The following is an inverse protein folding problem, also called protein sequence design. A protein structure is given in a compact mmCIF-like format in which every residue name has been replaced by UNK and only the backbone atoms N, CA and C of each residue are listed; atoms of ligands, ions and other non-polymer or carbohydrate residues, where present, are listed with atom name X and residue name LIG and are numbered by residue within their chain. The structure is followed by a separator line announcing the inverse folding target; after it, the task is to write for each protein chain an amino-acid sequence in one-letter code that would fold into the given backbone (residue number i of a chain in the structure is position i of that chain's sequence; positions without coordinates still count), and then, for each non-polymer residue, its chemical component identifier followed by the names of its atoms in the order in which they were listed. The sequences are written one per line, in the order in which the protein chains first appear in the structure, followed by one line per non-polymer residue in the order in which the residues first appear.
data_IF_441792287008
#
_entry.id   IF_441792287008
#
_cell.length_a   1.000
_cell.length_b   1.000
_cell.length_c   1.000
_cell.angle_alpha   90.00
_cell.angle_beta   90.00
_cell.angle_gamma   90.00
#
_symmetry.space_group_name_H-M   'P 1'
#
loop_
_entity.id
_entity.type
_entity.pdbx_description
1 polymer ?
#
# COMPACT_ATOMS: atom_id res chain seq x y z
N UNK A 1 14.58 28.18 -13.08
CA UNK A 1 16.25 27.33 -12.27
C UNK A 1 16.01 26.30 -12.53
N UNK A 2 17.16 25.46 -13.07
CA UNK A 2 17.08 24.01 -13.29
C UNK A 2 16.71 23.26 -12.10
N UNK A 3 16.20 22.04 -12.14
CA UNK A 3 15.77 20.89 -11.36
C UNK A 3 17.26 21.15 -10.36
N UNK A 4 18.52 20.58 -11.04
CA UNK A 4 19.34 20.58 -10.44
C UNK A 4 19.66 21.66 -9.36
N UNK A 5 19.84 22.45 -9.44
CA UNK A 5 20.15 23.61 -8.26
C UNK A 5 18.83 23.61 -7.16
N UNK A 6 17.78 22.84 -7.43
CA UNK A 6 16.66 22.98 -6.06
C UNK A 6 16.79 21.36 -5.12
N UNK A 7 17.83 20.61 -5.57
CA UNK A 7 17.55 19.40 -4.77
C UNK A 7 18.72 19.56 -3.78
N UNK A 8 17.99 18.50 -2.87
CA UNK A 8 18.16 18.61 -1.35
C UNK A 8 18.46 16.97 -0.69
N UNK A 9 19.55 17.11 -0.19
CA UNK A 9 20.22 15.91 0.33
C UNK A 9 18.89 15.06 1.31
N UNK A 10 19.03 14.15 0.91
CA UNK A 10 17.99 12.69 1.26
C UNK A 10 18.64 11.43 1.77
N UNK A 11 18.32 10.64 2.43
CA UNK A 11 18.17 9.22 3.04
C UNK A 11 17.38 8.55 2.68
N UNK A 12 17.33 7.36 1.45
CA UNK A 12 16.60 6.21 1.64
C UNK A 12 16.95 5.21 2.01
N UNK A 13 15.62 4.58 2.84
CA UNK A 13 16.06 3.07 3.15
C UNK A 13 14.96 2.46 2.14
N UNK A 14 15.53 1.83 1.79
CA UNK A 14 14.18 0.42 1.10
C UNK A 14 14.82 -0.77 1.94
N UNK A 15 13.44 -1.93 2.22
CA UNK A 15 13.64 -2.70 2.74
C UNK A 15 14.18 -3.98 1.92
N UNK A 16 14.76 -4.79 2.25
CA UNK A 16 15.27 -6.61 1.96
C UNK A 16 14.20 -7.43 2.58
N UNK A 17 13.43 -8.04 2.19
CA UNK A 17 12.21 -8.95 2.54
C UNK A 17 13.21 -10.57 2.44
N UNK A 18 14.72 -10.46 1.80
CA UNK A 18 15.49 -11.78 2.11
C UNK A 18 16.22 -11.75 3.32
N UNK A 19 16.80 -10.82 3.91
CA UNK A 19 17.33 -10.71 5.11
C UNK A 19 16.73 -10.05 6.00
N UNK A 20 15.13 -9.47 5.91
CA UNK A 20 14.28 -9.18 6.78
C UNK A 20 15.29 -7.43 7.65
N UNK A 21 16.13 -6.68 6.74
CA UNK A 21 16.71 -5.49 6.84
C UNK A 21 16.42 -4.48 5.88
N UNK A 22 16.64 -3.32 7.14
CA UNK A 22 16.46 -1.74 6.16
C UNK A 22 17.84 -1.55 4.96
N UNK A 23 18.11 -1.31 4.09
CA UNK A 23 19.31 -0.72 3.48
C UNK A 23 19.29 0.50 2.91
N UNK A 24 20.23 1.63 3.78
CA UNK A 24 20.49 2.98 3.80
C UNK A 24 21.31 3.34 2.38
N UNK A 25 20.35 4.18 1.61
CA UNK A 25 21.21 4.72 0.57
C UNK A 25 21.18 6.84 0.20
N UNK A 26 22.04 7.40 0.14
CA UNK A 26 22.20 8.59 0.29
C UNK A 26 21.91 8.95 -1.14
N UNK A 27 20.74 9.98 -1.55
CA UNK A 27 20.57 10.35 -2.58
C UNK A 27 20.04 11.71 -3.15
N UNK A 28 19.90 12.66 -4.11
CA UNK A 28 19.38 13.54 -4.26
C UNK A 28 18.18 13.47 -5.00
N UNK A 29 17.01 14.77 -4.18
CA UNK A 29 15.73 14.80 -4.67
C UNK A 29 15.16 15.91 -4.55
N UNK A 30 14.47 16.53 -5.66
CA UNK A 30 13.86 17.66 -6.06
C UNK A 30 12.15 17.30 -4.56
N UNK A 31 11.58 17.86 -4.01
CA UNK A 31 10.78 17.96 -3.49
C UNK A 31 9.56 19.14 -3.77
N UNK A 32 8.75 19.38 -4.30
CA UNK A 32 7.80 20.37 -4.76
C UNK A 32 7.33 21.08 -2.88
N UNK A 33 6.75 22.07 -2.81
CA UNK A 33 6.70 22.96 -1.75
C UNK A 33 5.41 23.07 -1.46
N UNK A 34 4.00 22.51 -2.18
CA UNK A 34 2.80 22.35 -1.99
C UNK A 34 2.19 20.90 -2.47
N UNK A 35 1.41 20.66 -1.76
CA UNK A 35 0.64 19.19 -1.91
C UNK A 35 0.09 18.93 -3.48
N UNK A 36 0.21 18.05 -4.04
CA UNK A 36 -0.86 18.41 -5.47
C UNK A 36 -1.95 17.21 -4.83
N UNK A 37 -2.19 16.37 -3.90
CA UNK A 37 -3.45 15.72 -3.50
C UNK A 37 -3.39 15.50 -2.00
N UNK A 38 -4.72 14.43 -1.27
CA UNK A 38 -3.97 14.36 0.38
C UNK A 38 -5.32 13.32 0.08
N UNK A 39 -4.94 12.03 0.89
CA UNK A 39 -5.70 11.32 1.63
C UNK A 39 -6.54 11.96 3.22
N UNK A 40 -6.98 10.65 3.68
CA UNK A 40 -7.32 10.88 4.94
C UNK A 40 -6.56 10.91 5.98
N UNK A 41 -5.17 10.60 5.67
CA UNK A 41 -4.25 10.89 6.99
C UNK A 41 -2.69 11.43 6.38
N UNK A 42 -2.15 11.61 4.89
CA UNK A 42 -1.11 11.77 4.46
C UNK A 42 -1.51 12.73 3.23
N UNK A 43 -0.88 13.68 2.89
CA UNK A 43 -0.66 14.25 1.67
C UNK A 43 0.11 14.09 0.84
N UNK A 44 -0.10 14.04 -0.73
CA UNK A 44 0.96 13.91 -1.61
C UNK A 44 1.58 14.61 -2.17
N UNK A 45 3.23 14.98 -1.83
CA UNK A 45 3.52 15.87 -2.74
C UNK A 45 4.77 15.53 -4.56
N UNK A 46 4.84 16.28 -5.02
CA UNK A 46 5.83 15.97 -6.23
C UNK A 46 7.07 15.24 -5.37
N UNK A 47 7.61 14.44 -6.00
CA UNK A 47 9.24 14.15 -5.87
C UNK A 47 9.78 13.83 -7.15
N UNK A 48 10.69 14.41 -7.24
CA UNK A 48 11.71 13.60 -8.42
C UNK A 48 13.19 13.47 -8.15
N UNK A 49 13.65 11.79 -8.01
CA UNK A 49 15.44 11.68 -7.37
C UNK A 49 15.77 11.46 -8.79
N UNK A 50 17.23 12.44 -8.41
CA UNK A 50 18.03 12.58 -9.38
C UNK A 50 18.95 10.91 -9.58
N UNK A 51 19.26 10.11 -10.37
CA UNK A 51 19.42 9.21 -10.29
C UNK A 51 21.39 9.26 -10.83
N UNK A 52 22.09 8.41 -11.22
CA UNK A 52 23.66 8.64 -11.28
C UNK A 52 24.21 9.21 -12.76
N UNK A 53 22.85 9.07 -13.37
CA UNK A 53 22.83 9.10 -15.06
C UNK A 53 22.16 10.63 -15.44
N UNK A 54 21.89 11.33 -14.30
CA UNK A 54 21.43 12.98 -14.17
C UNK A 54 20.18 12.94 -14.56
N UNK A 55 19.32 11.79 -14.81
CA UNK A 55 17.95 11.74 -15.17
C UNK A 55 16.87 12.52 -13.60
N UNK A 56 15.97 12.90 -14.04
CA UNK A 56 14.59 12.76 -12.68
C UNK A 56 14.09 11.74 -13.04
N UNK A 57 13.59 10.84 -11.39
CA UNK A 57 12.57 9.97 -11.85
C UNK A 57 11.60 10.40 -11.18
N UNK A 58 10.49 11.01 -12.09
CA UNK A 58 9.28 10.90 -11.31
C UNK A 58 8.47 9.78 -9.82
N UNK A 59 8.37 10.70 -8.78
CA UNK A 59 7.99 9.89 -7.47
C UNK A 59 6.94 10.86 -6.89
N UNK A 60 6.00 10.33 -6.10
CA UNK A 60 5.41 10.87 -5.20
C UNK A 60 5.70 10.52 -3.98
N UNK A 61 6.03 11.70 -2.49
CA UNK A 61 5.72 11.41 -1.56
C UNK A 61 4.84 12.03 -0.64
N UNK A 62 4.54 11.16 0.29
CA UNK A 62 3.50 11.01 1.25
C UNK A 62 3.80 11.31 2.87
N UNK A 63 3.53 12.39 2.88
CA UNK A 63 3.37 12.73 4.36
C UNK A 63 2.76 12.63 5.33
N UNK A 64 2.70 12.44 6.82
CA UNK A 64 1.81 12.69 7.55
C UNK A 64 1.28 14.16 7.39
N UNK A 65 -0.02 14.33 8.08
CA UNK A 65 -0.81 15.32 8.33
C UNK A 65 -0.50 16.05 9.57
N UNK A 66 -0.91 15.07 10.35
CA UNK A 66 -0.08 15.29 11.95
C UNK A 66 1.01 14.62 12.11
N UNK A 67 1.72 14.85 13.49
CA UNK A 67 3.01 14.59 13.94
C UNK A 67 2.69 12.82 14.16
N UNK A 68 3.92 12.68 13.70
CA UNK A 68 3.42 10.95 13.95
C UNK A 68 5.18 10.06 14.39
N UNK A 69 4.95 8.90 15.19
CA UNK A 69 6.36 8.36 15.11
C UNK A 69 6.77 7.77 13.78
N UNK A 70 8.34 7.76 13.79
CA UNK A 70 9.09 7.69 12.70
C UNK A 70 8.71 5.88 12.33
N UNK A 71 8.46 5.20 13.28
CA UNK A 71 7.78 3.89 13.12
C UNK A 71 7.08 3.46 12.48
N UNK A 72 5.90 4.86 11.93
CA UNK A 72 4.70 4.74 11.79
C UNK A 72 4.88 4.65 9.91
N UNK A 73 5.83 5.27 9.33
CA UNK A 73 6.43 5.75 7.93
C UNK A 73 6.89 4.03 7.48
N UNK A 74 7.92 4.06 8.37
CA UNK A 74 8.90 1.61 8.20
C UNK A 74 6.89 0.96 8.30
N UNK A 75 6.46 0.43 9.16
CA UNK A 75 5.06 0.15 9.41
C UNK A 75 4.25 0.43 7.98
N UNK A 76 3.70 1.59 7.42
CA UNK A 76 2.97 1.50 6.14
C UNK A 76 4.14 0.94 4.94
N UNK A 77 5.62 1.22 4.83
CA UNK A 77 6.34 1.09 3.69
C UNK A 77 6.14 -0.96 3.75
N UNK A 78 6.56 -1.54 5.06
CA UNK A 78 6.28 -3.26 5.26
C UNK A 78 4.90 -3.58 5.02
N UNK A 79 4.25 -2.69 5.30
CA UNK A 79 2.31 -3.30 5.61
C UNK A 79 2.53 -2.89 3.66
N UNK A 80 2.79 -1.86 2.59
CA UNK A 80 2.57 -1.77 1.24
C UNK A 80 3.49 -3.40 0.86
N UNK A 81 4.56 -3.90 1.06
CA UNK A 81 5.69 -5.18 0.79
C UNK A 81 4.86 -6.29 1.62
N UNK A 82 4.14 -6.34 2.44
CA UNK A 82 3.40 -7.50 2.93
C UNK A 82 2.33 -7.85 1.86
N UNK A 83 1.49 -6.97 1.01
CA UNK A 83 0.70 -6.39 -0.30
C UNK A 83 1.18 -6.87 -1.51
N UNK A 84 2.60 -7.01 -1.43
CA UNK A 84 2.52 -7.05 -2.81
C UNK A 84 3.62 -8.86 -2.68
N UNK A 85 3.76 -8.74 -2.00
CA UNK A 85 3.90 -10.10 -1.40
C UNK A 85 2.74 -11.75 -1.72
N UNK A 86 1.55 -10.95 -0.98
CA UNK A 86 -0.13 -11.24 -1.88
C UNK A 86 -0.11 -11.29 -3.05
N UNK A 87 0.08 -10.21 -3.60
CA UNK A 87 -0.32 -10.00 -4.71
C UNK A 87 0.87 -10.97 -6.02
N UNK A 88 2.21 -11.33 -5.24
CA UNK A 88 3.12 -12.42 -6.24
C UNK A 88 2.02 -13.94 -5.72
N UNK A 89 1.73 -13.95 -4.48
CA UNK A 89 1.29 -15.27 -4.37
C UNK A 89 0.02 -15.67 -5.42
N UNK A 90 -1.00 -14.52 -5.12
CA UNK A 90 -1.87 -14.26 -6.44
C UNK A 90 -1.42 -15.13 -7.62
N UNK A 91 -0.38 -14.15 -8.27
CA UNK A 91 -0.12 -14.14 -9.56
C UNK A 91 0.43 -15.58 -9.88
N UNK A 92 0.63 -16.24 -8.81
CA UNK A 92 1.68 -17.62 -8.95
C UNK A 92 0.09 -18.92 -9.03
N UNK A 93 -0.74 -18.41 -8.90
CA UNK A 93 -2.36 -19.39 -9.60
C UNK A 93 -2.23 -19.38 -11.13
N UNK A 94 -1.27 -18.21 -11.72
CA UNK A 94 -0.97 -18.54 -13.38
C UNK A 94 -2.42 -18.34 -14.15
N UNK A 95 -3.39 -17.30 -13.40
CA UNK A 95 -4.14 -16.84 -14.03
C UNK A 95 -4.24 -15.63 -14.83
N UNK A 96 -5.13 -15.42 -15.83
CA UNK A 96 -5.69 -14.20 -16.57
C UNK A 96 -4.83 -13.10 -15.65
N UNK A 97 -5.85 -12.74 -14.61
CA UNK A 97 -5.66 -11.53 -13.89
C UNK A 97 -4.50 -11.68 -12.75
N UNK A 98 -3.83 -10.37 -13.02
CA UNK A 98 -2.68 -10.16 -12.34
C UNK A 98 -2.61 -8.82 -11.12
N UNK A 99 -2.42 -8.57 -10.55
CA UNK A 99 -2.15 -7.80 -9.33
C UNK A 99 -0.84 -7.14 -8.99
N UNK A 100 -0.40 -6.26 -8.54
CA UNK A 100 0.80 -5.69 -8.29
C UNK A 100 0.79 -4.44 -7.18
N UNK A 101 1.63 -4.08 -6.53
CA UNK A 101 1.72 -3.32 -5.80
C UNK A 101 3.04 -2.27 -5.97
N UNK A 102 3.30 -0.98 -6.03
CA UNK A 102 4.12 -0.28 -5.96
C UNK A 102 4.81 -0.57 -5.20
N UNK A 103 6.65 -0.54 -5.91
CA UNK A 103 7.50 -0.99 -4.64
C UNK A 103 7.48 0.74 -3.47
N UNK A 104 7.61 0.55 -2.54
CA UNK A 104 7.82 1.66 -1.44
C UNK A 104 9.39 1.90 -0.99
N UNK A 105 9.41 3.30 -0.74
CA UNK A 105 10.52 3.47 0.30
C UNK A 105 10.42 4.33 1.58
N UNK A 106 11.10 4.20 2.13
CA UNK A 106 10.88 5.23 3.71
C UNK A 106 11.91 6.35 2.72
N UNK A 107 12.33 7.55 3.11
CA UNK A 107 12.85 8.72 3.40
C UNK A 107 12.76 10.10 3.64
N UNK A 108 14.15 9.95 4.51
CA UNK A 108 14.43 11.32 5.36
C UNK A 108 14.91 12.51 4.29
N UNK A 109 14.05 13.32 4.54
CA UNK A 109 14.83 14.91 3.93
C UNK A 109 15.65 15.57 4.79
N UNK A 110 17.18 15.41 4.81
CA UNK A 110 17.77 15.85 5.04
C UNK A 110 17.69 17.44 6.09
N UNK A 111 17.45 18.09 4.78
CA UNK A 111 17.57 19.36 4.96
C UNK A 111 15.93 19.97 5.14
N UNK A 112 15.43 19.47 5.65
CA UNK A 112 13.84 19.66 6.17
C UNK A 112 13.83 18.96 7.40
N UNK A 113 14.51 19.12 8.44
CA UNK A 113 14.82 19.07 9.90
C UNK A 113 14.66 17.46 10.18
N UNK A 114 15.25 15.92 8.88
CA UNK A 114 14.91 15.11 9.21
C UNK A 114 13.75 14.48 8.81
N UNK A 115 12.31 15.42 8.07
CA UNK A 115 11.17 14.93 7.57
C UNK A 115 11.12 13.66 7.01
N UNK A 116 10.29 12.72 7.41
CA UNK A 116 9.97 11.36 7.07
C UNK A 116 8.85 11.51 6.04
N UNK A 117 9.19 10.42 4.42
CA UNK A 117 7.81 10.21 3.68
C UNK A 117 7.84 9.14 3.34
N UNK A 118 6.56 8.30 2.75
CA UNK A 118 7.14 7.09 2.12
C UNK A 118 6.93 7.88 0.67
N UNK A 119 7.98 7.07 -0.09
CA UNK A 119 7.84 7.54 -1.43
C UNK A 119 7.84 6.12 -2.56
N UNK A 120 6.78 6.69 -3.50
CA UNK A 120 6.90 5.76 -4.19
C UNK A 120 6.38 6.06 -5.92
N UNK A 121 6.64 5.22 -7.10
CA UNK A 121 6.67 5.95 -8.11
C UNK A 121 5.58 6.09 -8.41
N UNK A 122 5.58 7.09 -9.56
CA UNK A 122 4.28 8.76 -9.60
C UNK A 122 3.27 7.66 -11.24
N UNK A 123 2.58 7.17 -10.74
CA UNK A 123 1.09 7.11 -11.29
C UNK A 123 0.75 8.29 -12.03
N UNK A 124 0.58 7.74 -13.61
CA UNK A 124 0.33 8.49 -14.77
C UNK A 124 -1.39 8.31 -14.96
N UNK A 125 -2.50 8.58 -14.79
CA UNK A 125 -3.62 8.64 -14.93
C UNK A 125 -4.72 8.21 -13.70
N UNK A 126 -6.09 8.06 -14.28
CA UNK A 126 -6.94 8.22 -13.33
C UNK A 126 -6.81 6.93 -12.08
N UNK A 127 -6.70 7.34 -11.05
CA UNK A 127 -6.48 6.66 -9.98
C UNK A 127 -8.11 6.83 -9.57
N UNK A 128 -8.33 5.10 -8.89
CA UNK A 128 -9.45 4.44 -8.25
C UNK A 128 -9.21 3.75 -6.97
N UNK A 129 -10.28 3.95 -6.26
CA UNK A 129 -10.14 3.07 -5.10
C UNK A 129 -11.24 2.58 -5.14
N UNK A 130 -10.92 1.11 -4.67
CA UNK A 130 -12.06 0.37 -5.22
C UNK A 130 -12.57 -0.65 -3.85
N UNK A 131 -12.27 -0.78 -2.64
CA UNK A 131 -12.96 -0.99 -1.63
C UNK A 131 -12.22 0.00 -0.26
N UNK A 132 -12.41 0.35 0.47
CA UNK A 132 -11.83 0.97 1.79
C UNK A 132 -11.23 -0.08 2.40
N UNK A 133 -10.88 0.19 4.49
CA UNK A 133 -10.12 -0.33 5.10
C UNK A 133 -11.38 -0.31 6.46
N UNK A 134 -13.02 0.03 5.87
CA UNK A 134 -13.79 -0.41 7.38
C UNK A 134 -15.14 -1.07 6.42
N UNK A 135 -14.68 -1.71 4.81
CA UNK A 135 -15.83 -2.46 4.49
C UNK A 135 -16.20 -1.85 3.52
N UNK A 136 -16.42 -0.45 2.75
CA UNK A 136 -16.86 -0.28 2.04
C UNK A 136 -16.80 -0.41 0.46
N UNK A 137 -17.46 -1.18 -0.49
CA UNK A 137 -17.19 -1.22 -2.10
C UNK A 137 -17.61 0.18 -2.49
N UNK A 138 -16.56 0.62 -3.06
CA UNK A 138 -16.88 2.13 -3.92
C UNK A 138 -16.54 1.87 -5.30
N UNK A 139 -16.58 0.33 -5.53
CA UNK A 139 -16.61 0.16 -7.58
C UNK A 139 -17.47 -1.19 -7.75
N UNK A 140 -17.33 -1.28 -8.90
CA UNK A 140 -17.89 -2.60 -9.35
C UNK A 140 -17.18 -3.64 -10.01
N UNK A 141 -15.83 -3.53 -9.60
CA UNK A 141 -14.86 -4.19 -10.12
C UNK A 141 -14.65 -5.02 -9.45
N UNK A 142 -14.53 -6.45 -10.07
CA UNK A 142 -14.12 -7.83 -9.57
C UNK A 142 -13.25 -8.37 -8.87
N UNK A 143 -12.00 -8.02 -9.23
CA UNK A 143 -10.58 -8.14 -9.22
C UNK A 143 -9.86 -7.58 -7.71
N UNK A 144 -10.13 -6.58 -7.72
CA UNK A 144 -9.97 -5.91 -6.05
C UNK A 144 -10.46 -7.09 -5.00
N UNK A 145 -11.94 -7.01 -5.49
CA UNK A 145 -12.57 -7.87 -4.17
C UNK A 145 -12.54 -8.87 -3.75
N UNK A 146 -11.99 -9.43 -4.78
CA UNK A 146 -11.72 -11.16 -4.81
C UNK A 146 -10.01 -11.50 -4.57
N UNK A 147 -9.23 -10.19 -5.13
CA UNK A 147 -7.96 -10.31 -4.65
C UNK A 147 -7.85 -10.34 -2.79
N UNK A 148 -8.75 -9.22 -2.32
CA UNK A 148 -8.88 -9.20 -0.99
C UNK A 148 -9.82 -10.78 -0.21
N UNK A 149 -10.16 -11.23 -0.71
CA UNK A 149 -10.99 -12.42 -0.40
C UNK A 149 -9.59 -13.41 -0.37
N UNK A 150 -8.93 -13.43 -1.55
CA UNK A 150 -7.92 -14.47 -2.16
C UNK A 150 -6.64 -14.51 -0.40
N UNK A 151 -6.67 -13.20 0.30
CA UNK A 151 -5.66 -12.65 0.92
C UNK A 151 -5.72 -13.70 2.22
N UNK A 152 -7.48 -13.61 2.83
CA UNK A 152 -7.87 -13.99 3.44
C UNK A 152 -7.69 -15.73 3.92
N UNK A 153 -8.06 -16.37 2.51
CA UNK A 153 -7.97 -17.89 2.39
C UNK A 153 -5.76 -17.99 2.23
N UNK A 154 -5.25 -17.24 1.74
CA UNK A 154 -3.80 -17.70 1.34
C UNK A 154 -3.19 -17.77 2.94
N UNK A 155 -3.96 -16.74 3.45
CA UNK A 155 -3.15 -16.12 4.90
C UNK A 155 -3.28 -17.37 6.18
N UNK A 156 -4.31 -18.26 5.86
CA UNK A 156 -4.82 -19.52 6.56
C UNK A 156 -6.01 -18.55 7.63
N UNK A 157 -6.73 -16.96 7.06
CA UNK A 157 -7.73 -16.84 8.29
C UNK A 157 -6.94 -15.99 8.90
N UNK A 158 -5.88 -15.44 8.66
CA UNK A 158 -5.47 -14.50 9.77
C UNK A 158 -5.15 -12.88 9.36
N UNK A 159 -4.70 -12.58 8.35
CA UNK A 159 -5.17 -11.35 7.51
C UNK A 159 -5.79 -11.31 6.12
N UNK A 160 -6.06 -10.10 6.12
CA UNK A 160 -6.64 -9.38 4.70
C UNK A 160 -6.04 -8.22 4.27
N UNK A 161 -5.64 -8.28 2.91
CA UNK A 161 -5.35 -6.52 2.21
C UNK A 161 -6.55 -6.11 1.64
N UNK A 162 -6.56 -5.30 2.56
CA UNK A 162 -8.33 -4.10 1.80
C UNK A 162 -7.59 -2.40 1.70
N UNK A 163 -8.34 -1.90 1.05
CA UNK A 163 -7.97 -0.83 0.95
C UNK A 163 -7.31 -0.65 -0.34
N UNK A 164 -8.09 -1.04 -1.36
CA UNK A 164 -7.63 -1.48 -3.05
C UNK A 164 -7.63 -0.54 -3.54
N UNK A 165 -6.71 0.17 -4.21
CA UNK A 165 -6.46 1.56 -4.79
C UNK A 165 -5.53 1.92 -5.70
N UNK A 166 -5.66 2.26 -7.00
CA UNK A 166 -4.10 2.79 -7.53
C UNK A 166 -4.81 2.95 -8.94
N UNK A 167 -3.82 2.49 -10.42
CA UNK A 167 -3.91 2.52 -11.50
C UNK A 167 -4.40 1.36 -11.97
N UNK A 168 -5.65 0.91 -12.58
CA UNK A 168 -5.95 -0.53 -13.10
C UNK A 168 -5.75 -1.62 -12.30
N UNK A 169 -4.72 -2.44 -12.65
CA UNK A 169 -4.22 -3.63 -11.71
C UNK A 169 -2.84 -3.13 -11.06
N UNK A 170 -2.43 -2.06 -11.16
CA UNK A 170 -1.24 -1.98 -10.24
C UNK A 170 -1.80 -1.01 -8.69
N UNK A 171 -1.88 -1.18 -8.16
CA UNK A 171 -1.91 -0.90 -6.65
C UNK A 171 -1.41 0.28 -5.39
N UNK A 172 -1.41 0.56 -4.91
CA UNK A 172 -0.89 1.17 -4.03
C UNK A 172 -1.57 1.85 -2.56
N UNK A 173 -0.49 2.07 -1.64
CA UNK A 173 -1.36 2.26 -0.38
C UNK A 173 -2.33 1.32 0.71
N UNK A 174 -2.17 0.39 0.55
CA UNK A 174 -3.00 -1.14 1.02
C UNK A 174 -3.34 -0.99 2.53
N UNK A 175 -4.26 -1.21 3.41
CA UNK A 175 -4.41 -1.59 4.60
C UNK A 175 -4.43 -3.00 4.76
N UNK A 176 -3.48 -3.62 6.19
CA UNK A 176 -3.87 -4.74 6.22
C UNK A 176 -4.75 -5.01 7.72
N UNK A 177 -5.41 -5.93 7.60
CA UNK A 177 -6.70 -6.38 8.99
C UNK A 177 -5.73 -7.24 9.58
N UNK A 178 -5.69 -7.65 10.50
CA UNK A 178 -4.91 -8.85 11.11
C UNK A 178 -6.02 -9.31 11.87
N UNK A 179 -5.88 -10.29 12.62
CA UNK A 179 -6.74 -11.36 13.66
C UNK A 179 -6.71 -10.72 14.77
N UNK A 180 -5.48 -10.34 15.63
CA UNK A 180 -4.92 -9.98 16.59
C UNK A 180 -4.97 -8.37 16.71
N UNK A 181 -5.21 -7.45 15.62
CA UNK A 181 -4.98 -6.16 15.81
C UNK A 181 -3.52 -5.97 15.92
N UNK A 182 -2.60 -6.33 15.95
CA UNK A 182 -1.30 -6.37 15.79
C UNK A 182 -0.75 -5.85 15.12
N UNK A 183 0.26 -5.09 14.38
CA UNK A 183 0.51 -4.32 13.27
C UNK A 183 0.24 -3.58 12.61
N UNK A 184 0.88 -3.38 11.13
CA UNK A 184 0.25 -3.08 9.88
C UNK A 184 -0.35 -1.19 10.20
N UNK A 185 -0.08 -0.44 11.24
CA UNK A 185 -0.47 0.63 11.34
C UNK A 185 -1.88 1.15 11.99
N UNK A 186 -2.15 2.14 12.08
CA UNK A 186 -3.12 2.82 12.59
C UNK A 186 -4.54 2.57 12.35
N UNK A 187 -4.99 2.25 10.66
CA UNK A 187 -5.88 1.91 10.03
C UNK A 187 -6.14 0.40 9.98
N UNK A 188 -5.40 -0.35 10.80
CA UNK A 188 -6.04 -2.09 11.07
C UNK A 188 -6.99 -1.60 12.10
N UNK A 189 -8.03 -2.34 11.77
CA UNK A 189 -8.80 -2.73 12.60
C UNK A 189 -9.30 -3.88 13.05
N UNK A 190 -8.32 -4.57 12.87
CA UNK A 190 -8.38 -5.68 13.40
C UNK A 190 -9.68 -7.32 13.32
N UNK A 191 -9.75 -7.81 13.79
CA UNK A 191 -11.62 -8.80 13.41
C UNK A 191 -12.55 -7.74 12.87
N UNK A 192 -12.64 -6.48 14.00
CA UNK A 192 -13.98 -5.94 13.44
C UNK A 192 -13.60 -5.15 11.69
N UNK A 193 -12.49 -5.04 10.84
CA UNK A 193 -12.60 -4.35 9.86
C UNK A 193 -12.61 -5.77 8.98
N UNK A 194 -12.39 -7.01 8.99
CA UNK A 194 -12.40 -8.57 8.43
C UNK A 194 -14.12 -8.82 8.70
N UNK A 195 -14.75 -8.43 9.69
CA UNK A 195 -16.13 -8.43 9.38
C UNK A 195 -16.79 -7.79 8.75
N UNK A 196 -16.55 -6.67 8.76
CA UNK A 196 -16.54 -5.24 7.90
C UNK A 196 -16.77 -5.66 6.47
N UNK A 197 -15.49 -6.18 6.15
CA UNK A 197 -15.65 -6.71 4.71
C UNK A 197 -16.31 -7.71 4.26
N UNK A 198 -16.18 -8.80 4.75
CA UNK A 198 -17.11 -9.86 4.84
C UNK A 198 -18.56 -9.49 4.94
N UNK A 199 -19.04 -8.65 5.42
CA UNK A 199 -20.36 -8.04 5.43
C UNK A 199 -20.99 -7.86 4.09
N UNK A 200 -20.45 -6.77 3.21
CA UNK A 200 -20.42 -6.40 2.23
C UNK A 200 -19.80 -7.48 1.21
N UNK A 201 -18.70 -7.64 0.84
CA UNK A 201 -18.27 -8.70 -0.13
C UNK A 201 -19.68 -10.00 -0.73
N UNK A 202 -18.96 -10.14 -2.11
CA UNK A 202 -20.45 -10.93 -2.66
C UNK A 202 -19.39 -11.74 -3.56
N UNK A 203 -19.03 -13.10 -3.49
CA UNK A 203 -18.30 -13.56 -4.56
C UNK A 203 -18.82 -13.77 -5.61
N UNK A 204 -17.70 -12.92 -6.65
CA UNK A 204 -17.95 -12.90 -7.83
C UNK A 204 -17.27 -14.09 -8.31
N UNK A 205 -17.03 -14.22 -10.38
CA UNK A 205 -16.71 -15.13 -11.41
C UNK A 205 -15.21 -15.36 -10.63
N UNK A 206 -14.46 -14.34 -10.03
CA UNK A 206 -13.13 -14.78 -9.96
C UNK A 206 -13.19 -15.18 -8.74
N UNK A 207 -13.92 -15.55 -7.85
CA UNK A 207 -13.88 -15.96 -6.43
C UNK A 207 -13.90 -17.47 -7.11
N UNK A 208 -14.95 -17.04 -7.85
CA UNK A 208 -15.35 -18.96 -8.38
C UNK A 208 -14.31 -19.51 -8.97
N UNK A 209 -13.66 -18.83 -10.39
CA UNK A 209 -12.65 -19.36 -10.95
C UNK A 209 -11.45 -19.73 -10.22
N UNK A 210 -10.98 -19.76 -9.31
CA UNK A 210 -9.82 -19.13 -7.94
C UNK A 210 -10.08 -20.21 -7.03
N UNK A 211 -11.53 -20.91 -6.66
CA UNK A 211 -12.32 -22.03 -6.26
C UNK A 211 -12.15 -21.60 -4.55
N UNK A 212 -12.63 -20.00 -4.40
CA UNK A 212 -12.32 -19.75 -2.88
C UNK A 212 -13.53 -19.87 -2.12
N UNK A 213 -13.49 -20.46 -1.10
CA UNK A 213 -14.67 -20.66 -0.36
C UNK A 213 -15.80 -19.84 -0.38
N UNK A 214 -16.70 -19.85 -0.05
CA UNK A 214 -18.27 -19.13 -0.29
C UNK A 214 -18.29 -18.50 1.28
N UNK A 215 -18.64 -17.18 1.01
CA UNK A 215 -18.46 -16.19 2.69
C UNK A 215 -19.64 -16.42 2.75
N UNK A 216 -20.56 -16.46 2.03
CA UNK A 216 -22.06 -16.28 2.65
C UNK A 216 -22.69 -17.40 3.76
N UNK A 217 -21.29 -18.26 3.95
CA UNK A 217 -21.53 -19.43 5.70
C UNK A 217 -20.31 -19.34 6.21
N UNK A 218 -20.92 -18.18 7.48
CA UNK A 218 -19.99 -18.84 9.31
C UNK A 218 -18.77 -17.84 9.00
N UNK A 219 -18.83 -16.91 8.86
CA UNK A 219 -17.20 -15.77 9.27
C UNK A 219 -18.31 -15.22 11.11
N UNK A 220 -19.13 -15.18 11.15
CA UNK A 220 -19.93 -14.54 12.12
C UNK A 220 -20.14 -15.30 13.56
N UNK A 221 -19.80 -16.95 13.28
CA UNK A 221 -19.58 -18.02 14.17
C UNK A 221 -18.39 -18.15 14.80
N UNK A 222 -17.79 -17.93 14.21
CA UNK A 222 -16.08 -17.95 14.68
C UNK A 222 -15.56 -16.41 15.72
N UNK A 223 -16.25 -16.55 17.04
CA UNK A 223 -16.05 -16.30 17.98
C UNK A 223 -15.61 -17.22 18.76
N UNK A 224 -14.53 -16.80 19.13
CA UNK A 224 -13.11 -17.95 20.30
C UNK A 224 -12.80 -16.92 21.20
#
# INVERSE_FOLDING_TARGET
MPLRNRSELATKFTYNPHNETWQTHKVRVVVDKKPFAQGGMRVCMKLYELEDSGDFVPCVAKVFKKETNSKEYFDEALTQMAAECFAQEFNKLKTKWKVSFLPVNVMMLNERNGQLCNVEPLLLGDYVKHNDNDGNVETSEQLPQAFTHFTWEASRHMLIVCDIQGLADCYTDPQIHSIDGQSFGRGNLGQHGILKFFKTHKCNRICQALKLPPTDRKIADRQV
#
